data_IF_170811828614
#
_entry.id   IF_170811828614
#
_cell.length_a   1.000
_cell.length_b   1.000
_cell.length_c   1.000
_cell.angle_alpha   90.00
_cell.angle_beta   90.00
_cell.angle_gamma   90.00
#
_symmetry.space_group_name_H-M   'P 1'
#
loop_
_entity.id
_entity.type
_entity.pdbx_description
1 polymer ?
#
# COMPACT_ATOMS: atom_id res chain seq x y z
N UNK A 1 -2.19 4.13 15.45
CA UNK A 1 -3.18 4.06 14.44
C UNK A 1 -3.10 2.26 14.44
N UNK A 2 -4.20 2.26 13.48
CA UNK A 2 -4.35 0.87 13.33
C UNK A 2 -3.65 0.35 12.41
N UNK A 3 -3.09 -0.67 12.62
CA UNK A 3 -2.06 -1.79 11.91
C UNK A 3 -3.24 -2.85 10.65
N UNK A 4 -2.96 -3.04 9.41
CA UNK A 4 -3.76 -3.72 8.55
C UNK A 4 -2.90 -4.64 7.52
N UNK A 5 -2.66 -5.92 7.04
CA UNK A 5 -1.93 -6.22 6.37
C UNK A 5 -2.56 -7.20 5.28
N UNK A 6 -2.20 -7.30 4.04
CA UNK A 6 -2.41 -8.31 3.61
C UNK A 6 -1.30 -9.00 2.56
N UNK A 7 -1.44 -10.28 2.32
CA UNK A 7 -0.34 -11.09 0.99
C UNK A 7 1.02 -11.10 2.08
N UNK A 8 1.94 -10.97 1.52
CA UNK A 8 3.54 -11.09 1.82
C UNK A 8 4.37 -10.14 2.05
N UNK A 9 4.57 -10.22 3.20
CA UNK A 9 5.41 -9.35 4.10
C UNK A 9 7.02 -9.00 2.83
N UNK A 10 7.94 -8.38 3.01
CA UNK A 10 9.24 -8.37 1.81
C UNK A 10 10.08 -9.81 2.81
N UNK A 11 10.20 -9.98 4.13
CA UNK A 11 11.15 -10.87 4.29
C UNK A 11 10.43 -12.21 3.56
N UNK A 12 9.00 -12.62 4.10
CA UNK A 12 8.42 -13.59 3.64
C UNK A 12 8.71 -14.12 1.66
N UNK A 13 8.10 -12.77 1.29
CA UNK A 13 8.56 -13.03 -0.62
C UNK A 13 10.16 -13.65 -0.96
N UNK A 14 10.88 -12.79 -0.17
CA UNK A 14 12.64 -12.92 -0.45
C UNK A 14 12.68 -14.74 0.18
N UNK A 15 12.20 -15.15 1.24
CA UNK A 15 12.19 -16.53 1.33
C UNK A 15 11.49 -17.02 0.75
N UNK A 16 10.92 -16.63 -0.15
CA UNK A 16 10.23 -17.56 -1.56
C UNK A 16 10.86 -17.69 -2.63
N UNK A 17 11.94 -16.85 -2.76
CA UNK A 17 12.72 -16.55 -3.80
C UNK A 17 12.58 -15.75 -5.05
N UNK A 18 11.35 -14.86 -4.71
CA UNK A 18 10.79 -13.69 -5.36
C UNK A 18 12.00 -12.40 -4.99
N UNK A 19 12.26 -11.65 -6.10
CA UNK A 19 13.20 -10.59 -6.38
C UNK A 19 12.03 -9.49 -5.80
N UNK A 20 12.37 -8.71 -4.96
CA UNK A 20 10.77 -7.76 -4.73
C UNK A 20 11.52 -6.05 -4.47
N UNK A 21 10.31 -5.05 -5.03
CA UNK A 21 10.59 -3.77 -4.95
C UNK A 21 9.22 -3.67 -4.09
N UNK A 22 10.09 -2.75 -2.76
CA UNK A 22 9.01 -2.30 -1.42
C UNK A 22 9.57 -0.70 -1.35
N UNK A 23 8.05 0.16 -1.30
CA UNK A 23 7.72 1.56 -1.35
C UNK A 23 7.35 1.72 0.04
N UNK A 24 7.63 2.67 0.67
CA UNK A 24 7.10 2.94 1.88
C UNK A 24 6.56 4.49 1.78
N UNK A 25 5.23 4.89 2.08
CA UNK A 25 4.70 6.23 1.93
C UNK A 25 4.27 6.76 3.83
N UNK A 26 5.49 7.96 4.26
CA UNK A 26 5.03 8.19 5.63
C UNK A 26 3.53 8.88 5.34
N UNK A 27 2.68 8.59 6.49
CA UNK A 27 1.73 9.44 6.34
C UNK A 27 1.73 11.05 6.47
N UNK A 28 2.59 11.19 6.47
CA UNK A 28 3.13 12.98 6.21
C UNK A 28 3.31 13.50 5.28
N UNK A 29 3.37 12.40 4.13
CA UNK A 29 2.82 13.10 2.56
C UNK A 29 1.27 12.80 2.17
N UNK A 30 0.70 12.38 2.73
CA UNK A 30 -0.67 12.16 2.97
C UNK A 30 -1.64 13.20 3.14
N UNK A 31 -2.59 14.30 1.94
CA UNK A 31 -3.22 15.11 2.21
C UNK A 31 -4.22 15.04 3.52
N UNK A 32 -5.02 13.70 3.02
CA UNK A 32 -5.68 13.41 3.83
C UNK A 32 -5.52 13.37 5.80
N UNK A 33 -4.40 12.96 5.59
CA UNK A 33 -3.41 12.54 7.40
C UNK A 33 -3.51 13.80 7.43
N UNK A 34 -3.16 14.67 6.78
CA UNK A 34 -2.64 16.00 7.21
C UNK A 34 -4.17 17.09 7.80
N UNK A 35 -4.49 16.59 6.87
CA UNK A 35 -5.80 17.75 7.26
C UNK A 35 -6.57 16.93 8.52
N UNK A 36 -6.78 15.82 8.74
CA UNK A 36 -6.95 14.91 10.00
C UNK A 36 -6.32 15.75 11.41
N UNK A 37 -4.69 16.24 10.92
CA UNK A 37 -3.72 16.57 11.95
C UNK A 37 -3.41 15.11 12.96
N UNK A 38 -3.57 13.93 11.92
CA UNK A 38 -2.96 12.53 12.57
C UNK A 38 -2.01 12.00 11.47
N UNK A 39 -0.71 12.50 11.14
CA UNK A 39 0.14 11.37 10.52
C UNK A 39 1.22 10.84 10.74
N UNK A 40 0.68 9.88 11.49
CA UNK A 40 1.91 8.86 12.23
C UNK A 40 1.15 7.45 11.50
N UNK A 41 2.49 7.09 10.80
CA UNK A 41 2.39 6.00 10.25
C UNK A 41 2.59 5.92 9.09
N UNK A 42 2.31 4.66 7.96
CA UNK A 42 2.94 4.40 7.11
C UNK A 42 2.10 3.40 6.23
N UNK A 43 2.11 3.90 4.87
CA UNK A 43 1.72 2.34 3.20
C UNK A 43 2.48 1.76 2.97
N UNK A 44 3.12 0.63 2.89
CA UNK A 44 4.25 -0.22 2.68
C UNK A 44 3.50 -1.02 2.00
N UNK A 45 4.38 -1.01 0.26
CA UNK A 45 3.95 -2.07 0.10
C UNK A 45 4.70 -2.89 -0.70
N UNK A 46 4.52 -3.85 -1.33
CA UNK A 46 5.43 -4.87 -1.49
C UNK A 46 5.16 -5.85 -2.82
N UNK A 47 5.74 -5.65 -4.11
CA UNK A 47 5.67 -5.78 -5.29
C UNK A 47 6.80 -6.85 -6.13
N UNK A 48 6.69 -7.79 -7.14
CA UNK A 48 7.37 -8.53 -7.50
C UNK A 48 8.52 -7.71 -8.68
N UNK A 49 9.86 -7.50 -8.46
CA UNK A 49 10.38 -6.94 -9.14
C UNK A 49 10.28 -6.59 -10.71
N UNK A 50 10.13 -7.94 -10.94
CA UNK A 50 10.19 -8.11 -12.89
C UNK A 50 8.66 -8.16 -13.20
N UNK A 51 7.86 -8.17 -13.00
CA UNK A 51 6.25 -8.05 -13.17
C UNK A 51 5.82 -6.71 -12.38
N UNK A 52 5.96 -6.01 -11.88
CA UNK A 52 5.13 -5.29 -10.92
C UNK A 52 4.20 -5.50 -10.22
N UNK A 53 3.90 -6.63 -9.91
CA UNK A 53 2.46 -7.53 -9.06
C UNK A 53 2.82 -7.35 -7.72
N UNK A 54 1.74 -6.75 -7.59
CA UNK A 54 1.28 -6.52 -6.10
C UNK A 54 1.62 -7.64 -5.28
N UNK A 55 2.45 -8.51 -4.60
CA UNK A 55 2.61 -9.30 -3.24
C UNK A 55 1.77 -8.84 -1.94
N UNK A 56 2.41 -7.87 -1.85
CA UNK A 56 1.34 -7.56 -0.33
C UNK A 56 1.66 -5.95 0.30
N UNK A 57 0.27 -5.58 1.22
CA UNK A 57 0.50 -4.51 1.82
C UNK A 57 0.57 -4.48 2.91
N UNK A 58 0.63 -3.46 3.60
CA UNK A 58 1.01 -2.84 4.74
C UNK A 58 0.54 -2.22 5.51
N UNK A 59 -0.25 -1.23 6.33
CA UNK A 59 -1.21 -0.54 6.15
C UNK A 59 -0.93 0.20 8.02
N UNK A 60 -0.59 1.06 8.16
CA UNK A 60 -0.51 1.60 9.64
C UNK A 60 -1.06 3.06 9.58
N UNK A 61 -1.95 2.95 10.08
CA UNK A 61 -3.39 4.22 9.86
C UNK A 61 -4.47 4.68 10.68
N UNK A 62 -4.74 5.56 10.58
CA UNK A 62 -6.34 5.54 11.21
C UNK A 62 -7.35 4.78 10.77
N UNK A 63 -7.53 5.09 9.48
CA UNK A 63 -8.37 3.78 8.93
C UNK A 63 -7.96 2.69 8.38
N UNK A 64 -6.65 2.21 9.11
CA UNK A 64 -5.99 1.01 8.25
C UNK A 64 -6.89 -0.21 7.78
N UNK A 65 -7.52 -0.67 8.82
CA UNK A 65 -8.57 -1.98 8.69
C UNK A 65 -9.47 -1.47 7.22
N UNK A 66 -9.36 -0.26 7.02
CA UNK A 66 -10.13 0.12 5.44
C UNK A 66 -9.64 -0.03 4.44
N UNK A 67 -9.05 0.96 4.33
CA UNK A 67 -8.00 1.14 3.24
C UNK A 67 -7.36 -0.31 2.87
N UNK A 68 -6.83 -1.33 3.71
CA UNK A 68 -6.52 -2.53 3.36
C UNK A 68 -7.45 -3.11 2.46
N UNK A 69 -8.63 -3.30 2.68
CA UNK A 69 -9.82 -3.87 2.02
C UNK A 69 -9.53 -3.73 -0.18
N UNK A 70 -8.48 -2.32 -0.15
CA UNK A 70 -8.55 -2.02 -1.64
C UNK A 70 -7.03 -2.81 -1.87
N UNK A 71 -6.26 -2.92 -1.28
CA UNK A 71 -5.50 -3.55 -1.48
C UNK A 71 -5.80 -5.70 -1.43
N UNK A 72 -6.60 -6.15 -0.88
CA UNK A 72 -6.93 -7.61 -0.76
C UNK A 72 -7.02 -7.49 -2.31
N UNK A 73 -8.24 -6.95 -2.79
CA UNK A 73 -8.72 -7.01 -4.09
C UNK A 73 -7.64 -6.72 -5.35
N UNK A 74 -6.94 -5.68 -5.11
CA UNK A 74 -5.94 -6.00 -6.03
C UNK A 74 -4.44 -7.25 -6.19
N UNK A 75 -4.08 -7.64 -4.73
CA UNK A 75 -3.77 -9.19 -4.66
C UNK A 75 -4.26 -9.98 -5.23
N UNK A 76 -5.53 -10.09 -4.83
CA UNK A 76 -6.67 -11.08 -5.38
C UNK A 76 -6.70 -10.94 -7.15
N UNK A 77 -6.67 -9.83 -7.87
CA UNK A 77 -6.90 -9.66 -9.01
C UNK A 77 -5.60 -9.57 -9.68
N UNK A 78 -4.26 -9.91 -9.07
CA UNK A 78 -3.17 -9.85 -9.56
C UNK A 78 -2.74 -8.40 -10.05
N UNK A 79 -3.14 -6.86 -9.54
CA UNK A 79 -2.65 -6.08 -10.02
C UNK A 79 -1.14 -5.56 -9.41
N UNK A 80 -0.77 -4.83 -10.67
CA UNK A 80 0.45 -4.29 -10.60
C UNK A 80 0.60 -3.13 -9.71
N UNK A 81 1.67 -2.61 -9.28
CA UNK A 81 2.20 -0.96 -8.68
C UNK A 81 1.53 -0.14 -9.81
N UNK A 82 1.73 -0.69 -11.33
CA UNK A 82 1.24 0.42 -12.26
C UNK A 82 -0.14 0.74 -12.12
N UNK A 83 -1.01 -0.51 -11.94
CA UNK A 83 -2.59 -0.40 -12.27
C UNK A 83 -3.17 0.51 -10.59
N UNK A 84 -2.01 0.38 -9.29
CA UNK A 84 -2.49 1.42 -8.92
C UNK A 84 -2.29 2.73 -9.04
N UNK A 85 -1.30 2.77 -9.72
CA UNK A 85 -0.51 4.73 -10.06
C UNK A 85 -1.51 5.00 -11.03
N UNK A 86 -1.96 4.13 -12.56
CA UNK A 86 -2.95 4.69 -13.48
C UNK A 86 -4.57 4.96 -12.60
N UNK A 87 -5.10 3.63 -11.89
CA UNK A 87 -6.41 3.82 -10.91
C UNK A 87 -6.56 5.68 -10.90
N UNK A 88 -7.47 5.94 -10.81
CA UNK A 88 -8.25 7.17 -10.10
C UNK A 88 -8.72 6.86 -8.92
N UNK A 89 -7.74 7.25 -7.68
CA UNK A 89 -8.49 7.38 -6.20
C UNK A 89 -8.48 8.90 -5.94
N UNK A 90 -9.89 8.69 -5.21
CA UNK A 90 -10.40 10.17 -4.60
C UNK A 90 -9.21 10.78 -4.12
N UNK A 91 -9.29 11.84 -4.21
CA UNK A 91 -8.52 12.72 -3.21
C UNK A 91 -9.29 13.00 -1.94
N UNK A 92 -8.04 13.33 -0.97
CA UNK A 92 -8.16 13.39 0.47
C UNK A 92 -9.14 11.70 0.82
N UNK A 93 -8.78 10.69 0.63
CA UNK A 93 -9.39 9.56 1.26
C UNK A 93 -7.73 9.01 1.96
N UNK A 94 -7.90 8.34 2.69
CA UNK A 94 -6.89 6.93 3.43
C UNK A 94 -6.33 6.43 2.03
N UNK A 95 -7.33 5.82 0.93
CA UNK A 95 -7.18 5.28 0.32
C UNK A 95 -6.07 5.43 -0.74
N UNK A 96 -6.24 6.99 -1.49
CA UNK A 96 -5.27 7.56 -2.13
C UNK A 96 -3.76 7.26 -1.69
N UNK A 97 -3.48 6.79 -0.23
CA UNK A 97 -2.01 6.83 0.06
C UNK A 97 -1.81 5.13 -0.53
N UNK A 98 -2.48 4.32 -1.22
CA UNK A 98 -2.24 2.94 -1.70
C UNK A 98 -1.67 3.67 -3.14
N UNK A 99 -2.17 4.72 -3.61
CA UNK A 99 -1.98 5.28 -5.16
C UNK A 99 -0.87 5.87 -5.14
N UNK A 100 -0.35 6.58 -3.97
CA UNK A 100 1.06 7.43 -3.65
C UNK A 100 2.16 6.53 -3.35
N UNK A 101 1.95 5.70 -2.53
CA UNK A 101 3.11 4.62 -2.21
C UNK A 101 3.67 3.50 -3.71
N UNK A 102 2.84 3.53 -4.50
CA UNK A 102 2.87 2.80 -5.93
C UNK A 102 4.12 3.41 -6.54
N UNK A 103 3.80 4.67 -6.53
CA UNK A 103 4.72 5.62 -7.00
C UNK A 103 6.17 5.33 -6.57
#
# INVERSE_FOLDING_TARGET
PQVATVGLTEAAAKAQGSQVKTTALPLHYLARARTAHDTRGLIKLVADNDSGRLLGAHVLAAEGSEVIQSAVLAIKFGLTLGDLTSTLFPYLTMAEGLKLAAK
#
